data_IF_416578008275
#
_entry.id   IF_416578008275
#
_cell.length_a   1.000
_cell.length_b   1.000
_cell.length_c   1.000
_cell.angle_alpha   90.00
_cell.angle_beta   90.00
_cell.angle_gamma   90.00
#
_symmetry.space_group_name_H-M   'P 1'
#
loop_
_entity.id
_entity.type
_entity.pdbx_description
1 polymer ?
#
# COMPACT_ATOMS: atom_id res chain seq x y z
N UNK A 1 -14.92 15.67 -8.48
CA UNK A 1 -13.40 15.14 -7.86
C UNK A 1 -12.37 15.38 -9.11
N UNK A 2 -11.58 15.77 -8.61
CA UNK A 2 -10.58 16.72 -9.56
C UNK A 2 -9.18 16.00 -8.72
N UNK A 3 -8.09 15.44 -10.16
CA UNK A 3 -7.21 14.90 -9.54
C UNK A 3 -5.94 16.00 -8.67
N UNK A 4 -6.66 17.17 -8.85
CA UNK A 4 -5.75 18.65 -7.50
C UNK A 4 -6.23 17.80 -6.41
N UNK A 5 -7.50 17.50 -5.99
CA UNK A 5 -7.49 16.93 -4.70
C UNK A 5 -7.56 16.06 -4.15
N UNK A 6 -7.29 14.89 -5.39
CA UNK A 6 -6.64 13.56 -5.35
C UNK A 6 -5.88 13.31 -4.74
N UNK A 7 -4.68 14.47 -5.44
CA UNK A 7 -2.92 14.27 -5.20
C UNK A 7 -3.06 14.75 -3.71
N UNK A 8 -3.91 15.57 -2.98
CA UNK A 8 -3.65 16.47 -2.05
C UNK A 8 -3.74 14.94 -0.83
N UNK A 9 -4.80 14.10 -0.67
CA UNK A 9 -4.89 12.79 -0.02
C UNK A 9 -3.95 11.85 -0.44
N UNK A 10 -3.86 11.90 -1.31
CA UNK A 10 -2.51 11.16 -1.44
C UNK A 10 -0.83 11.01 -0.94
N UNK A 11 -0.55 12.40 -0.88
CA UNK A 11 0.40 12.61 -0.29
C UNK A 11 0.33 12.73 1.50
N UNK A 12 -0.63 13.02 1.50
CA UNK A 12 -1.96 12.40 3.11
C UNK A 12 -1.17 11.04 3.48
N UNK A 13 -1.73 10.15 2.70
CA UNK A 13 -1.48 8.71 2.79
C UNK A 13 0.16 8.66 3.16
N UNK A 14 1.19 8.97 2.59
CA UNK A 14 2.38 9.11 2.68
C UNK A 14 2.94 9.60 4.12
N UNK A 15 2.53 10.48 4.42
CA UNK A 15 2.82 10.81 5.98
C UNK A 15 1.91 9.92 7.02
N UNK A 16 0.78 9.34 6.42
CA UNK A 16 0.38 8.62 7.21
C UNK A 16 0.83 7.11 7.18
N UNK A 17 1.74 7.03 6.30
CA UNK A 17 2.63 5.53 6.00
C UNK A 17 1.59 4.43 5.18
N UNK A 18 0.20 5.02 5.13
CA UNK A 18 -1.12 3.68 4.23
C UNK A 18 -0.30 3.70 2.80
N UNK A 19 0.28 4.40 2.35
CA UNK A 19 0.46 4.55 0.66
C UNK A 19 1.93 4.51 0.53
N UNK A 20 2.62 4.53 -0.60
CA UNK A 20 3.94 4.86 -1.20
C UNK A 20 3.80 5.24 -2.43
N UNK A 21 4.97 5.71 -2.56
CA UNK A 21 5.47 6.27 -3.69
C UNK A 21 6.62 5.57 -4.74
N UNK A 22 5.94 5.09 -5.90
CA UNK A 22 6.28 4.31 -6.73
C UNK A 22 7.21 5.18 -7.48
N UNK A 23 8.54 5.36 -7.06
CA UNK A 23 9.85 6.15 -7.88
C UNK A 23 9.64 5.53 -9.93
N UNK A 24 9.81 6.45 -10.38
CA UNK A 24 10.26 6.63 -12.06
C UNK A 24 8.88 6.47 -12.38
N UNK A 25 7.61 5.94 -11.81
CA UNK A 25 6.17 5.63 -12.56
C UNK A 25 5.35 7.00 -12.39
N UNK A 26 4.95 7.44 -13.59
CA UNK A 26 3.88 8.53 -12.91
C UNK A 26 2.12 7.99 -12.64
N UNK A 27 2.11 8.46 -11.81
CA UNK A 27 0.36 7.93 -10.80
C UNK A 27 0.87 6.62 -10.32
N UNK A 28 1.50 5.87 -10.02
CA UNK A 28 1.72 4.36 -9.67
C UNK A 28 1.97 4.16 -8.33
N UNK A 29 1.34 3.97 -7.20
CA UNK A 29 1.32 4.01 -5.47
C UNK A 29 1.27 2.29 -5.08
N UNK A 30 1.71 2.20 -4.32
CA UNK A 30 1.55 0.83 -3.48
C UNK A 30 1.21 0.98 -2.22
N UNK A 31 0.15 -0.09 -1.93
CA UNK A 31 0.08 -0.15 -0.14
C UNK A 31 1.15 -0.76 0.51
N UNK A 32 1.33 -0.21 1.91
CA UNK A 32 2.20 -0.79 2.23
C UNK A 32 1.63 -1.37 3.36
N UNK A 33 2.38 -2.35 3.67
CA UNK A 33 1.96 -3.51 4.73
C UNK A 33 2.70 -3.52 5.82
N UNK A 34 3.12 -2.51 6.73
CA UNK A 34 3.93 -2.76 7.93
C UNK A 34 2.54 -2.61 9.47
N UNK A 35 3.10 -3.57 10.22
CA UNK A 35 2.29 -3.90 11.44
C UNK A 35 2.40 -2.83 11.96
N UNK A 36 3.56 -1.72 12.13
CA UNK A 36 3.98 -0.76 13.67
C UNK A 36 2.63 0.30 12.58
N UNK A 37 2.64 0.56 11.33
CA UNK A 37 1.81 1.42 10.56
C UNK A 37 0.34 1.23 10.87
N UNK A 38 0.16 0.09 10.91
CA UNK A 38 -1.42 0.08 10.97
C UNK A 38 -1.68 -0.18 12.28
N UNK A 39 -0.34 -0.60 13.51
CA UNK A 39 -0.91 -0.28 15.44
C UNK A 39 -1.00 1.50 15.26
N UNK A 40 -0.16 2.23 14.51
CA UNK A 40 -0.32 3.43 14.60
C UNK A 40 -1.83 4.27 13.56
N UNK A 41 -2.08 3.65 12.73
CA UNK A 41 -3.50 3.94 12.43
C UNK A 41 -4.92 3.52 12.89
N UNK A 42 -4.49 2.40 13.67
CA UNK A 42 -5.97 2.22 14.81
C UNK A 42 -6.37 2.94 16.26
N UNK A 43 -4.41 3.92 16.88
CA UNK A 43 -4.78 4.77 17.59
C UNK A 43 -5.69 6.17 17.49
N UNK A 44 -6.15 6.12 16.09
CA UNK A 44 -6.42 7.58 15.81
C UNK A 44 -8.04 6.72 15.49
N UNK A 45 -8.83 6.87 16.13
CA UNK A 45 -10.63 6.48 16.00
C UNK A 45 -11.28 6.95 14.84
N UNK A 46 -10.77 6.64 13.70
CA UNK A 46 -11.44 6.85 12.24
C UNK A 46 -11.82 5.95 11.70
N UNK A 47 -10.87 4.84 11.21
CA UNK A 47 -10.97 4.15 9.97
C UNK A 47 -10.68 2.12 10.20
N UNK A 48 -11.84 1.67 11.45
CA UNK A 48 -12.31 0.56 11.34
C UNK A 48 -13.05 0.14 10.43
N UNK A 49 -13.02 -0.30 9.33
CA UNK A 49 -14.09 -1.02 8.27
C UNK A 49 -13.08 -1.98 7.10
N UNK A 50 -12.15 -1.76 6.82
CA UNK A 50 -11.19 -2.02 5.26
C UNK A 50 -10.17 -3.24 6.24
N UNK A 51 -10.21 -4.58 6.27
CA UNK A 51 -9.21 -5.33 6.13
C UNK A 51 -9.65 -6.09 5.25
N UNK A 52 -8.66 -5.84 3.93
CA UNK A 52 -8.87 -7.14 3.22
C UNK A 52 -7.96 -8.01 3.46
N UNK A 53 -8.30 -9.71 3.50
CA UNK A 53 -7.72 -10.59 4.50
C UNK A 53 -6.34 -10.45 3.08
N UNK A 54 -5.87 -11.57 3.72
CA UNK A 54 -4.14 -11.99 2.94
C UNK A 54 -4.39 -12.89 1.91
N UNK A 55 -3.61 -12.55 0.95
CA UNK A 55 -3.06 -13.33 -0.11
C UNK A 55 -1.95 -13.81 0.03
N UNK A 56 -1.64 -15.46 0.60
CA UNK A 56 -0.46 -15.54 0.55
C UNK A 56 0.26 -15.87 -0.94
N UNK A 57 1.10 -15.60 -1.22
CA UNK A 57 1.79 -16.46 -2.23
C UNK A 57 3.43 -16.35 -1.72
N UNK A 58 4.00 -17.79 -2.18
CA UNK A 58 5.17 -17.86 -2.02
C UNK A 58 5.82 -18.29 -3.20
N UNK A 59 6.60 -16.70 -3.87
CA UNK A 59 6.77 -16.99 -5.07
C UNK A 59 8.16 -17.93 -4.96
N UNK A 60 7.97 -19.43 -5.11
CA UNK A 60 9.67 -20.25 -5.37
C UNK A 60 9.69 -20.11 -6.72
N UNK A 61 11.00 -19.74 -7.03
CA UNK A 61 11.25 -19.82 -8.37
C UNK A 61 11.65 -20.91 -9.35
N UNK A 62 10.65 -20.91 -10.36
CA UNK A 62 10.42 -22.47 -10.96
C UNK A 62 12.23 -21.94 -11.52
N UNK A 63 12.82 -23.37 -11.57
CA UNK A 63 14.24 -23.94 -12.39
C UNK A 63 13.60 -24.40 -13.73
N UNK A 64 13.47 -23.51 -15.01
CA UNK A 64 13.81 -24.50 -15.80
C UNK A 64 15.18 -25.31 -16.35
N UNK A 65 14.64 -26.53 -16.35
CA UNK A 65 15.15 -27.78 -16.78
C UNK A 65 15.02 -27.62 -18.55
N UNK A 66 15.94 -27.00 -19.35
CA UNK A 66 16.56 -27.35 -20.81
C UNK A 66 16.67 -28.99 -20.50
N UNK A 67 16.17 -29.72 -21.74
CA UNK A 67 16.41 -30.17 -22.40
C UNK A 67 16.61 -29.92 -24.11
#
# INVERSE_FOLDING_TARGET
MNYDKLSRSLRYYYEKGIISKVSGERYVYRFVYEPEVLANLTQDDNLSSVVPSKPKKNCQPMMTANQ
#
